data_IF_351511788159
#
_entry.id   IF_351511788159
#
_cell.length_a   1.000
_cell.length_b   1.000
_cell.length_c   1.000
_cell.angle_alpha   90.00
_cell.angle_beta   90.00
_cell.angle_gamma   90.00
#
_symmetry.space_group_name_H-M   'P 1'
#
loop_
_entity.id
_entity.type
_entity.pdbx_description
1 polymer ?
#
# COMPACT_ATOMS: atom_id res chain seq x y z
N UNK A 1 53.07 -10.22 -25.16
CA UNK A 1 52.47 -11.12 -25.71
C UNK A 1 51.44 -11.85 -24.78
N UNK A 2 50.14 -11.64 -25.39
CA UNK A 2 49.22 -12.66 -24.26
C UNK A 2 47.77 -11.40 -24.11
N UNK A 3 47.47 -11.07 -25.28
CA UNK A 3 45.70 -10.80 -25.14
C UNK A 3 44.52 -11.40 -24.69
N UNK A 4 43.80 -11.21 -24.27
CA UNK A 4 42.39 -11.76 -24.87
C UNK A 4 41.81 -12.96 -24.36
N UNK A 5 40.57 -13.72 -22.94
CA UNK A 5 39.31 -14.17 -23.61
C UNK A 5 38.68 -13.60 -22.36
N UNK A 6 37.75 -12.75 -23.68
CA UNK A 6 36.48 -11.84 -22.59
C UNK A 6 35.25 -13.02 -23.04
N UNK A 7 35.09 -13.61 -21.69
CA UNK A 7 34.05 -14.59 -21.70
C UNK A 7 32.44 -14.29 -22.01
N UNK A 8 31.77 -14.02 -23.37
CA UNK A 8 30.90 -13.68 -23.90
C UNK A 8 29.47 -14.62 -23.99
N UNK A 9 30.11 -15.65 -23.08
CA UNK A 9 28.63 -16.73 -23.36
C UNK A 9 27.84 -17.27 -22.11
N UNK A 10 27.95 -16.70 -20.85
CA UNK A 10 27.16 -16.63 -20.09
C UNK A 10 26.30 -16.24 -19.70
N UNK A 11 26.14 -14.61 -20.73
CA UNK A 11 25.08 -13.53 -20.71
C UNK A 11 23.63 -13.95 -20.86
N UNK A 12 23.40 -15.40 -21.54
CA UNK A 12 22.08 -15.69 -22.54
C UNK A 12 21.17 -16.65 -21.47
N UNK A 13 22.26 -17.60 -20.88
CA UNK A 13 22.14 -18.24 -19.54
C UNK A 13 21.69 -17.76 -18.06
N UNK A 14 22.33 -16.52 -18.15
CA UNK A 14 22.10 -16.03 -16.49
C UNK A 14 20.79 -15.07 -16.69
N UNK A 15 20.27 -14.50 -18.13
CA UNK A 15 19.28 -13.71 -18.20
C UNK A 15 18.12 -14.76 -18.30
N UNK A 16 18.13 -16.07 -18.72
CA UNK A 16 17.33 -17.25 -18.50
C UNK A 16 17.03 -17.06 -17.66
N UNK A 17 17.78 -17.80 -16.60
CA UNK A 17 17.99 -18.24 -15.05
C UNK A 17 17.36 -17.04 -14.19
N UNK A 18 17.26 -15.53 -14.51
CA UNK A 18 16.86 -14.25 -13.78
C UNK A 18 15.80 -14.50 -14.38
N UNK A 19 15.12 -14.77 -15.24
CA UNK A 19 13.96 -14.39 -16.13
C UNK A 19 12.91 -15.79 -15.36
N UNK A 20 13.35 -17.04 -15.44
CA UNK A 20 12.40 -17.90 -14.71
C UNK A 20 12.46 -17.58 -12.96
N UNK A 21 13.74 -17.35 -12.50
CA UNK A 21 13.27 -16.92 -11.10
C UNK A 21 12.05 -15.97 -10.88
N UNK A 22 12.35 -15.02 -12.22
CA UNK A 22 10.92 -13.45 -11.64
C UNK A 22 9.66 -14.04 -11.90
N UNK A 23 9.78 -14.96 -12.86
CA UNK A 23 8.23 -16.13 -13.03
C UNK A 23 7.95 -16.67 -11.98
N UNK A 24 8.81 -17.36 -11.03
CA UNK A 24 8.14 -18.21 -9.77
C UNK A 24 7.71 -16.98 -8.97
N UNK A 25 8.81 -15.67 -8.93
CA UNK A 25 8.05 -14.91 -7.90
C UNK A 25 6.78 -14.30 -7.85
N UNK A 26 6.75 -13.96 -9.11
CA UNK A 26 5.24 -13.74 -9.89
C UNK A 26 4.12 -14.25 -9.20
N UNK A 27 4.11 -15.58 -9.53
CA UNK A 27 3.34 -16.87 -9.51
C UNK A 27 2.96 -16.76 -7.83
N UNK A 28 3.94 -16.84 -7.00
CA UNK A 28 4.14 -17.34 -5.68
C UNK A 28 3.96 -16.01 -4.58
N UNK A 29 3.95 -14.60 -5.11
CA UNK A 29 3.61 -13.80 -4.13
C UNK A 29 3.29 -12.76 -4.96
N UNK A 30 3.12 -11.98 -6.49
CA UNK A 30 2.38 -10.86 -6.60
C UNK A 30 1.16 -11.37 -7.07
N UNK A 31 1.04 -12.41 -7.69
CA UNK A 31 -0.58 -13.15 -8.04
C UNK A 31 -1.72 -13.12 -6.44
N UNK A 32 -0.70 -14.17 -5.77
CA UNK A 32 -1.61 -13.74 -4.44
C UNK A 32 -1.87 -12.23 -3.94
N UNK A 33 -0.81 -10.95 -3.60
CA UNK A 33 -1.33 -9.78 -3.76
C UNK A 33 -2.40 -9.74 -4.53
N UNK A 34 -2.36 -9.78 -6.04
CA UNK A 34 -3.06 -9.28 -6.36
C UNK A 34 -5.19 -9.61 -6.84
N UNK A 35 -4.72 -10.58 -5.93
CA UNK A 35 -5.97 -11.47 -5.69
C UNK A 35 -6.91 -10.68 -4.55
N UNK A 36 -5.52 -10.55 -3.88
CA UNK A 36 -5.99 -9.93 -2.40
C UNK A 36 -6.48 -7.94 -2.46
N UNK A 37 -5.83 -7.69 -3.42
CA UNK A 37 -6.35 -6.14 -3.82
C UNK A 37 -7.61 -6.55 -4.75
N UNK A 38 -8.18 -7.71 -5.64
CA UNK A 38 -8.77 -7.16 -6.25
C UNK A 38 -10.19 -7.81 -5.06
N UNK A 39 -10.12 -8.88 -4.43
CA UNK A 39 -10.85 -8.99 -2.92
C UNK A 39 -11.52 -7.40 -2.33
N UNK A 40 -10.35 -6.67 -2.19
CA UNK A 40 -10.34 -5.40 -1.27
C UNK A 40 -11.25 -4.40 -2.16
N UNK A 41 -11.05 -4.52 -3.42
CA UNK A 41 -11.37 -3.52 -4.46
C UNK A 41 -13.35 -3.68 -4.10
N UNK A 42 -13.62 -5.13 -4.00
CA UNK A 42 -15.29 -5.17 -4.00
C UNK A 42 -15.62 -4.98 -2.08
N UNK A 43 -14.33 -5.19 -1.52
CA UNK A 43 -15.09 -5.33 0.12
C UNK A 43 -15.46 -3.80 0.66
N UNK A 44 -16.52 -4.25 0.86
CA UNK A 44 -17.43 -2.84 2.56
C UNK A 44 -15.93 -2.30 2.85
N UNK A 45 -16.47 -0.61 2.61
CA UNK A 45 -15.34 -0.14 3.22
C UNK A 45 -15.11 -0.12 4.80
N UNK A 46 -15.95 -0.43 5.82
CA UNK A 46 -15.51 -0.58 6.78
C UNK A 46 -14.80 -1.96 6.66
N UNK A 47 -14.55 -2.67 6.34
CA UNK A 47 -13.28 -3.67 6.13
C UNK A 47 -12.41 -3.46 5.42
N UNK A 48 -12.23 -2.30 5.27
CA UNK A 48 -10.81 -2.01 5.01
C UNK A 48 -10.04 -1.93 5.83
N UNK A 49 -9.77 -1.79 6.91
CA UNK A 49 -8.97 -2.04 7.80
C UNK A 49 -8.35 -3.44 7.81
N UNK A 50 -9.16 -4.24 7.68
CA UNK A 50 -8.24 -5.78 7.95
C UNK A 50 -7.97 -5.84 6.84
N UNK A 51 -8.16 -5.38 5.30
CA UNK A 51 -7.40 -5.70 4.21
C UNK A 51 -6.13 -4.84 4.31
N UNK A 52 -5.86 -3.67 4.71
CA UNK A 52 -5.06 -3.24 4.89
C UNK A 52 -3.82 -3.66 5.46
N UNK A 53 -4.61 -4.34 6.65
CA UNK A 53 -3.13 -4.99 7.27
C UNK A 53 -2.60 -6.43 6.45
N UNK A 54 -3.66 -7.49 6.01
CA UNK A 54 -3.50 -8.25 4.94
C UNK A 54 -2.26 -7.82 3.84
N UNK A 55 -2.10 -7.29 3.13
CA UNK A 55 -1.99 -6.12 2.43
C UNK A 55 -0.81 -5.76 2.64
N UNK A 56 -0.50 -5.17 3.55
CA UNK A 56 0.96 -4.57 4.33
C UNK A 56 2.11 -6.01 4.79
N UNK A 57 1.17 -6.79 5.32
CA UNK A 57 1.92 -8.23 5.74
C UNK A 57 2.10 -8.74 4.65
N UNK A 58 1.91 -9.12 3.70
CA UNK A 58 1.96 -9.61 1.83
C UNK A 58 2.96 -9.13 1.94
N UNK A 59 3.07 -7.39 1.34
CA UNK A 59 3.99 -6.50 1.00
C UNK A 59 5.24 -7.19 1.63
N UNK A 60 5.34 -7.11 3.00
CA UNK A 60 6.02 -7.13 4.02
C UNK A 60 6.86 -8.94 3.77
N UNK A 61 5.82 -9.88 3.21
CA UNK A 61 6.53 -11.18 2.99
C UNK A 61 6.99 -11.56 1.74
N UNK A 62 6.94 -10.22 0.66
CA UNK A 62 7.45 -10.36 -0.12
C UNK A 62 8.52 -9.86 -0.56
N UNK A 63 9.04 -8.59 0.70
CA UNK A 63 10.03 -8.09 1.17
C UNK A 63 10.93 -9.17 1.67
N UNK A 64 11.26 -9.96 2.57
CA UNK A 64 11.34 -11.03 2.91
C UNK A 64 12.16 -12.22 2.46
N UNK A 65 11.20 -12.71 1.51
CA UNK A 65 11.01 -14.17 1.21
C UNK A 65 11.56 -14.16 -0.75
N UNK A 66 10.98 -13.20 -1.30
CA UNK A 66 11.10 -13.27 -2.67
C UNK A 66 13.11 -13.04 -3.07
N UNK A 67 13.30 -13.37 -4.31
CA UNK A 67 14.36 -13.03 -4.61
C UNK A 67 14.79 -12.24 -5.90
N UNK A 68 13.51 -11.56 -6.28
CA UNK A 68 13.70 -9.80 -7.47
C UNK A 68 12.65 -9.17 -6.85
N UNK A 69 12.02 -9.08 -6.09
CA UNK A 69 11.37 -8.57 -5.48
C UNK A 69 11.20 -7.59 -4.47
N UNK A 70 12.54 -8.21 -3.91
CA UNK A 70 12.74 -7.40 -1.94
C UNK A 70 13.79 -6.49 -2.72
N UNK A 71 13.61 -5.33 -3.48
CA UNK A 71 13.94 -4.50 -3.84
C UNK A 71 13.26 -2.38 -3.16
N UNK A 72 14.09 -1.99 -3.19
CA UNK A 72 13.11 -0.80 -2.54
C UNK A 72 12.50 0.07 -3.95
N UNK A 73 13.26 -0.34 -4.75
CA UNK A 73 12.01 0.14 -6.22
C UNK A 73 10.91 -0.42 -6.29
N UNK A 74 10.78 -1.71 -6.62
CA UNK A 74 9.89 -2.11 -6.82
C UNK A 74 8.28 -2.35 -5.30
N UNK A 75 9.42 -2.26 -4.13
CA UNK A 75 8.34 -2.27 -3.06
C UNK A 75 7.57 -0.47 -2.78
N UNK A 76 8.53 0.10 -3.49
CA UNK A 76 8.25 1.73 -3.68
C UNK A 76 6.83 1.81 -4.74
N UNK A 77 7.30 1.38 -5.47
CA UNK A 77 5.99 1.06 -6.72
C UNK A 77 4.44 0.09 -5.90
N UNK A 78 4.82 -0.65 -5.30
CA UNK A 78 3.33 -1.49 -5.17
C UNK A 78 2.89 -0.73 -3.89
N UNK A 79 3.95 -0.14 -2.97
CA UNK A 79 3.12 0.79 -1.90
C UNK A 79 2.00 2.06 -2.59
N UNK A 80 2.60 2.05 -3.63
CA UNK A 80 2.09 3.40 -4.89
C UNK A 80 1.02 3.07 -5.03
N UNK A 81 1.05 1.64 -5.71
CA UNK A 81 -0.57 1.70 -6.17
C UNK A 81 -1.18 1.31 -5.15
N UNK A 82 -0.75 0.79 -3.99
CA UNK A 82 -2.02 0.27 -3.15
C UNK A 82 -2.78 1.53 -2.48
N UNK A 83 -1.56 2.54 -2.17
CA UNK A 83 -2.28 4.00 -2.18
C UNK A 83 -2.81 4.77 -2.78
N UNK A 84 -2.33 4.46 -3.89
CA UNK A 84 -3.71 4.69 -5.06
C UNK A 84 -5.19 4.12 -5.26
N UNK A 85 -5.29 3.18 -5.03
CA UNK A 85 -6.73 2.06 -4.82
C UNK A 85 -7.45 2.49 -3.42
N UNK A 86 -6.36 2.49 -2.47
CA UNK A 86 -6.91 3.51 -1.36
C UNK A 86 -7.41 4.79 -1.32
N UNK A 87 -6.38 5.47 -1.88
CA UNK A 87 -7.57 7.15 -2.35
C UNK A 87 -8.73 7.08 -3.43
N UNK A 88 -8.33 5.70 -4.34
CA UNK A 88 -9.81 5.83 -5.00
C UNK A 88 -10.65 5.35 -4.27
N UNK A 89 -10.91 4.29 -3.75
CA UNK A 89 -12.00 3.35 -2.49
C UNK A 89 -12.54 4.84 -2.00
N UNK A 90 -11.66 5.38 -1.27
CA UNK A 90 -11.97 6.55 -0.26
C UNK A 90 -13.11 7.70 -1.21
N UNK A 91 -12.53 7.94 -2.21
CA UNK A 91 -13.32 8.85 -3.25
C UNK A 91 -14.49 8.47 -3.66
N UNK A 92 -14.99 7.45 -3.82
CA UNK A 92 -15.60 6.33 -3.88
C UNK A 92 -16.67 6.56 -2.56
N UNK A 93 -16.21 6.23 -1.62
CA UNK A 93 -16.75 6.15 -0.71
C UNK A 93 -17.77 7.36 0.14
N UNK A 94 -16.74 8.21 -0.09
CA UNK A 94 -17.00 9.78 0.07
C UNK A 94 -17.52 10.53 -1.66
N UNK A 95 -18.31 10.40 -1.68
CA UNK A 95 -18.59 10.56 -3.06
C UNK A 95 -19.07 12.41 -3.31
N UNK A 96 -18.27 13.49 -3.83
CA UNK A 96 -17.79 14.50 -3.31
C UNK A 96 -19.59 15.33 -3.68
N UNK A 97 -20.65 14.55 -4.49
CA UNK A 97 -21.95 14.55 -4.74
C UNK A 97 -22.68 14.89 -3.54
N UNK A 98 -22.39 13.65 -2.89
CA UNK A 98 -23.21 12.71 -1.55
C UNK A 98 -22.88 13.51 -0.43
N UNK A 99 -21.44 13.89 0.15
CA UNK A 99 -21.13 14.79 0.75
C UNK A 99 -21.68 16.08 0.77
N UNK A 100 -21.30 16.74 -0.43
CA UNK A 100 -22.09 18.36 -0.46
C UNK A 100 -23.82 18.12 -0.35
N UNK A 101 -24.47 16.93 -0.56
CA UNK A 101 -25.99 17.17 -0.61
C UNK A 101 -25.97 16.60 1.00
N UNK A 102 -25.18 15.83 1.85
CA UNK A 102 -25.66 15.54 2.81
C UNK A 102 -24.93 17.11 4.12
N UNK A 103 -24.23 17.93 3.53
CA UNK A 103 -24.05 19.00 4.42
C UNK A 103 -25.11 20.02 4.37
N UNK A 104 -26.47 19.32 3.53
CA UNK A 104 -27.39 20.38 3.69
C UNK A 104 -28.37 20.05 4.48
N UNK A 105 -28.43 18.75 5.27
CA UNK A 105 -29.48 18.53 6.16
C UNK A 105 -29.30 17.01 7.04
N UNK A 106 -28.12 16.06 6.42
CA UNK A 106 -27.79 14.90 6.71
C UNK A 106 -26.24 15.24 7.46
N UNK A 107 -26.23 16.06 7.95
CA UNK A 107 -24.49 16.37 8.44
C UNK A 107 -24.14 15.42 9.62
N UNK A 108 -24.70 14.74 10.26
CA UNK A 108 -24.17 13.74 10.95
C UNK A 108 -23.76 12.54 10.31
N UNK A 109 -24.55 12.27 9.39
CA UNK A 109 -24.60 10.83 8.40
C UNK A 109 -22.82 10.67 7.52
N UNK A 110 -22.65 11.93 7.33
CA UNK A 110 -22.04 12.80 6.30
C UNK A 110 -20.20 12.62 7.28
N UNK A 111 -20.66 13.43 8.32
CA UNK A 111 -19.62 13.20 9.42
C UNK A 111 -19.12 11.60 9.87
N UNK A 112 -20.01 10.91 9.99
CA UNK A 112 -19.44 9.95 10.22
C UNK A 112 -18.91 9.27 9.45
N UNK A 113 -19.44 9.12 7.90
CA UNK A 113 -18.98 8.59 6.79
C UNK A 113 -17.05 9.54 6.59
N UNK A 114 -17.06 10.65 6.87
CA UNK A 114 -15.66 11.31 6.94
C UNK A 114 -14.91 10.59 8.03
N UNK A 115 -15.04 10.42 9.11
CA UNK A 115 -14.51 10.38 10.58
C UNK A 115 -14.34 8.58 10.06
N UNK A 116 -14.91 7.72 9.64
CA UNK A 116 -15.15 6.73 8.72
C UNK A 116 -13.86 6.62 7.76
N UNK A 117 -13.46 6.88 6.85
CA UNK A 117 -12.63 7.25 6.49
C UNK A 117 -11.33 7.54 6.77
N UNK A 118 -11.08 9.08 7.83
CA UNK A 118 -10.18 9.16 8.11
C UNK A 118 -9.50 7.90 8.98
N UNK A 119 -10.14 7.20 9.52
CA UNK A 119 -10.18 5.81 10.42
C UNK A 119 -9.56 4.91 9.83
N UNK A 120 -9.73 4.54 8.66
CA UNK A 120 -9.48 3.77 7.93
C UNK A 120 -7.92 4.26 7.02
N UNK A 121 -7.65 5.66 6.91
CA UNK A 121 -6.72 6.20 6.35
C UNK A 121 -5.52 5.67 7.45
N UNK A 122 -5.86 6.00 8.99
CA UNK A 122 -4.70 6.10 9.92
C UNK A 122 -4.54 4.41 9.82
N UNK A 123 -5.24 3.66 10.08
CA UNK A 123 -4.95 2.56 9.84
C UNK A 123 -4.01 2.01 8.46
N UNK A 124 -3.73 2.16 8.00
CA UNK A 124 -2.80 2.36 6.98
C UNK A 124 -1.23 2.68 7.56
N UNK A 125 -1.34 3.71 8.07
CA UNK A 125 -0.09 4.24 8.54
C UNK A 125 0.20 3.55 9.76
N UNK A 126 -0.76 3.26 10.89
CA UNK A 126 -0.49 2.35 12.09
C UNK A 126 0.47 0.74 11.46
N UNK A 127 -0.35 0.40 10.50
CA UNK A 127 0.29 -1.22 10.04
C UNK A 127 1.76 -1.07 9.60
N UNK A 128 1.80 0.43 8.99
CA UNK A 128 3.14 0.30 7.92
C UNK A 128 4.30 0.26 8.98
N UNK A 129 4.04 1.31 10.22
CA UNK A 129 4.84 1.66 11.56
C UNK A 129 5.00 0.42 12.19
N UNK A 130 4.12 -0.21 11.97
CA UNK A 130 4.14 -1.93 12.93
C UNK A 130 5.09 -2.72 11.91
N UNK A 131 5.07 -3.10 10.75
CA UNK A 131 5.73 -3.32 9.77
C UNK A 131 6.83 -3.12 10.00
N UNK A 132 7.48 -1.75 10.00
CA UNK A 132 8.78 -0.84 10.00
C UNK A 132 9.31 -1.69 11.20
N UNK A 133 8.80 -1.19 12.28
CA UNK A 133 9.41 -1.30 13.58
C UNK A 133 9.64 -3.14 13.64
N UNK A 134 8.90 -3.77 13.11
CA UNK A 134 8.57 -5.28 13.54
C UNK A 134 9.17 -6.25 12.19
N UNK A 135 9.76 -6.12 11.20
CA UNK A 135 10.31 -6.11 10.08
C UNK A 135 10.90 -7.90 9.90
N UNK A 136 11.64 -7.93 11.53
CA UNK A 136 12.10 -9.60 11.70
C UNK A 136 11.55 -10.79 11.67
N UNK A 137 9.88 -10.10 12.12
CA UNK A 137 8.82 -11.67 12.16
C UNK A 137 8.67 -11.96 10.69
N UNK A 138 8.67 -11.05 9.81
CA UNK A 138 8.60 -11.70 8.17
C UNK A 138 9.87 -13.04 7.86
N UNK A 139 10.79 -12.28 7.99
CA UNK A 139 12.01 -12.97 7.89
C UNK A 139 12.33 -14.63 8.82
N UNK A 140 12.19 -15.96 7.65
CA UNK A 140 12.44 -16.79 8.77
C UNK A 140 13.57 -17.37 9.04
N UNK A 141 14.43 -17.70 7.48
CA UNK A 141 15.63 -18.15 7.76
C UNK A 141 16.81 -17.31 7.23
N UNK A 142 17.10 -16.12 7.55
CA UNK A 142 17.69 -14.85 6.68
C UNK A 142 17.93 -13.59 7.62
N UNK A 143 18.74 -13.31 7.87
CA UNK A 143 18.85 -12.02 8.20
C UNK A 143 17.79 -10.90 8.37
N UNK A 144 17.47 -10.27 8.98
CA UNK A 144 16.29 -9.67 8.57
C UNK A 144 16.73 -8.21 8.04
N UNK A 145 16.43 -7.57 6.97
CA UNK A 145 16.84 -6.21 6.13
C UNK A 145 15.78 -5.51 6.35
N UNK A 146 15.37 -3.84 7.14
CA UNK A 146 14.56 -3.52 7.21
C UNK A 146 14.54 -2.85 5.92
N UNK A 147 13.43 -2.22 5.36
CA UNK A 147 13.44 -1.04 4.00
C UNK A 147 13.99 0.02 4.34
N UNK A 148 14.78 0.47 3.52
CA UNK A 148 15.83 1.50 3.13
C UNK A 148 15.43 2.39 2.32
N UNK A 149 14.39 3.05 3.01
CA UNK A 149 13.87 4.50 1.72
C UNK A 149 13.15 5.09 2.48
N UNK A 150 12.92 6.59 2.22
CA UNK A 150 11.94 7.07 2.85
C UNK A 150 10.61 7.45 2.48
N UNK A 151 9.89 6.93 3.83
CA UNK A 151 8.51 6.53 3.46
C UNK A 151 7.63 7.82 2.39
N UNK A 152 8.51 9.13 2.20
CA UNK A 152 7.99 9.98 1.65
C UNK A 152 7.59 9.37 -0.56
N UNK A 153 8.63 9.06 -0.60
CA UNK A 153 8.63 8.29 -1.72
C UNK A 153 7.28 7.31 -2.20
N UNK A 154 6.67 6.28 -1.08
CA UNK A 154 5.55 5.78 -1.38
C UNK A 154 4.53 6.58 -0.85
N UNK A 155 4.47 7.32 -0.36
CA UNK A 155 3.37 7.86 0.35
C UNK A 155 2.76 9.31 0.13
N UNK A 156 3.64 10.09 -0.60
CA UNK A 156 3.54 11.75 -1.09
C UNK A 156 1.91 11.93 -1.32
N UNK A 157 1.67 11.23 -2.25
CA UNK A 157 -0.05 11.47 -2.46
C UNK A 157 -0.88 11.21 -1.70
N UNK A 158 -1.12 9.95 -1.11
CA UNK A 158 -2.08 9.81 0.11
C UNK A 158 -2.08 10.59 1.27
N UNK A 159 -0.26 10.89 1.71
CA UNK A 159 -0.25 11.99 2.52
C UNK A 159 -0.97 13.29 2.42
N UNK A 160 -0.48 13.59 1.16
CA UNK A 160 -1.63 15.23 0.31
C UNK A 160 -2.95 15.05 0.61
N UNK A 161 -3.71 13.56 0.00
CA UNK A 161 -4.89 13.54 0.19
C UNK A 161 -5.60 13.37 1.34
N UNK A 162 -4.91 12.68 2.08
CA UNK A 162 -5.64 12.39 4.32
C UNK A 162 -5.40 13.98 4.31
N UNK A 163 -4.08 14.45 4.22
CA UNK A 163 -4.71 16.07 4.57
C UNK A 163 -5.31 16.86 4.48
N UNK A 164 -6.22 16.55 3.26
CA UNK A 164 -7.43 17.25 2.78
C UNK A 164 -8.46 16.51 3.51
N UNK A 165 -8.60 15.32 3.57
CA UNK A 165 -10.06 15.07 4.29
C UNK A 165 -10.03 15.15 5.77
N UNK A 166 -8.91 15.19 6.30
CA UNK A 166 -8.58 15.77 7.85
C UNK A 166 -9.25 17.65 8.34
N UNK A 167 -8.87 17.84 6.96
CA UNK A 167 -9.10 19.29 6.91
C UNK A 167 -10.77 19.74 6.89
N UNK A 168 -11.32 18.65 6.06
CA UNK A 168 -12.80 18.43 6.10
C UNK A 168 -13.82 17.88 7.07
N UNK A 169 -13.00 17.08 7.77
CA UNK A 169 -13.89 16.46 9.17
C UNK A 169 -13.43 17.88 9.70
N UNK A 170 -12.90 18.52 10.39
CA UNK A 170 -12.61 19.69 11.21
C UNK A 170 -13.34 20.91 10.33
N UNK A 171 -13.64 21.09 9.40
CA UNK A 171 -14.74 22.25 9.03
C UNK A 171 -16.37 21.73 9.43
N UNK A 172 -16.34 20.22 9.04
CA UNK A 172 -17.76 19.88 9.67
C UNK A 172 -17.96 19.59 10.86
N UNK A 173 -17.15 19.32 11.87
CA UNK A 173 -16.91 19.36 13.10
C UNK A 173 -16.92 20.58 13.75
N UNK A 174 -16.79 21.70 13.51
CA UNK A 174 -16.80 23.07 14.02
C UNK A 174 -17.58 23.76 12.90
N UNK A 175 -17.89 23.38 11.94
CA UNK A 175 -19.40 24.35 11.38
C UNK A 175 -20.47 23.40 11.90
N UNK A 176 -20.91 22.75 12.49
CA UNK A 176 -21.71 22.07 13.01
C UNK A 176 -22.87 22.52 14.37
N UNK A 177 -23.63 23.31 14.33
CA UNK A 177 -24.46 24.38 16.06
C UNK A 177 -23.94 22.94 16.86
N UNK A 178 -23.74 23.12 17.99
CA UNK A 178 -23.78 22.87 19.15
C UNK A 178 -25.11 21.81 19.46
N UNK A 179 -25.16 20.49 19.51
CA UNK A 179 -26.41 20.03 19.71
C UNK A 179 -27.08 20.29 21.00
#
# INVERSE_FOLDING_TARGET
>A
MGASFCSRGDEPLFLFHTGLKEANDIVLYLKPLRILLEEMEQADFTALPTFITKVLYTICFIWATSEHYNTPSRIIVILQEFCNQLIDMTRTFLSPEEVLKGLQGEIEEVLTGITLSVNVLKELYRVYDFCCANMKLFFKNKEPVPWEFPSSLAFSRINSFFRRVQTIEVQVEFGSPPS
#
